data_IF_159207836627
#
_entry.id   IF_159207836627
#
_cell.length_a   1.000
_cell.length_b   1.000
_cell.length_c   1.000
_cell.angle_alpha   90.00
_cell.angle_beta   90.00
_cell.angle_gamma   90.00
#
_symmetry.space_group_name_H-M   'P 1'
#
loop_
_entity.id
_entity.type
_entity.pdbx_description
1 polymer ?
#
# COMPACT_ATOMS: atom_id res chain seq x y z
N UNK A 1 -10.25 2.30 13.44
CA UNK A 1 -8.80 1.72 12.63
C UNK A 1 -8.74 1.79 11.51
N UNK A 2 -9.81 1.25 10.89
CA UNK A 2 -9.48 0.29 9.58
C UNK A 2 -9.97 2.13 8.77
N UNK A 3 -11.13 3.14 9.31
CA UNK A 3 -10.62 4.62 8.76
C UNK A 3 -9.87 5.48 8.54
N UNK A 4 -8.86 5.49 9.53
CA UNK A 4 -7.42 6.32 9.74
C UNK A 4 -6.52 5.58 8.57
N UNK A 5 -6.48 4.25 8.44
CA UNK A 5 -5.80 3.27 7.52
C UNK A 5 -6.34 3.71 6.63
N UNK A 6 -7.60 3.74 5.79
CA UNK A 6 -8.01 3.78 4.27
C UNK A 6 -7.78 5.12 4.12
N UNK A 7 -8.06 6.41 5.25
CA UNK A 7 -7.93 7.50 4.68
C UNK A 7 -6.18 7.87 4.10
N UNK A 8 -5.05 7.72 5.19
CA UNK A 8 -3.61 7.29 4.81
C UNK A 8 -3.56 7.16 3.66
N UNK A 9 -3.85 5.69 3.04
CA UNK A 9 -4.02 4.80 1.88
C UNK A 9 -4.77 5.88 0.39
N UNK A 10 -5.60 6.52 0.44
CA UNK A 10 -6.39 7.28 -0.31
C UNK A 10 -5.55 8.91 0.03
N UNK A 11 -5.06 9.06 0.62
CA UNK A 11 -4.17 10.76 0.44
C UNK A 11 -2.81 10.82 -0.15
N UNK A 12 -2.33 9.03 -0.62
CA UNK A 12 -1.09 8.91 -1.29
C UNK A 12 -1.48 8.16 -2.03
N UNK A 13 -2.46 7.21 -2.83
CA UNK A 13 -2.98 6.37 -3.92
C UNK A 13 -4.16 6.59 -4.34
N UNK A 14 -4.69 6.60 -5.66
CA UNK A 14 -5.61 6.57 -6.47
C UNK A 14 -6.49 4.72 -6.26
N UNK A 15 -5.97 4.53 -4.76
CA UNK A 15 -7.09 3.24 -4.54
C UNK A 15 -8.10 2.34 -5.71
N UNK A 16 -8.66 3.34 -6.44
CA UNK A 16 -9.70 3.07 -6.87
C UNK A 16 -9.77 2.77 -8.46
N UNK A 17 -8.46 2.94 -8.86
CA UNK A 17 -8.17 2.43 -9.86
C UNK A 17 -7.79 0.63 -10.32
N UNK A 18 -8.19 -0.03 -10.81
CA UNK A 18 -8.39 -1.49 -10.77
C UNK A 18 -7.23 -2.31 -11.84
N UNK A 19 -6.08 -2.16 -11.78
CA UNK A 19 -5.00 -2.78 -12.93
C UNK A 19 -5.11 -2.48 -13.83
N UNK A 20 -5.52 -1.40 -14.39
CA UNK A 20 -6.19 -0.18 -15.74
C UNK A 20 -4.58 0.14 -15.86
N UNK A 21 -5.00 1.15 -14.59
CA UNK A 21 -3.34 1.95 -14.03
C UNK A 21 -2.91 2.13 -12.75
N UNK A 22 -1.64 2.71 -12.55
CA UNK A 22 -1.01 2.56 -11.61
C UNK A 22 -1.86 3.41 -10.18
N UNK A 23 -1.99 3.09 -9.14
CA UNK A 23 -2.73 3.60 -8.17
C UNK A 23 -1.40 4.78 -7.91
N UNK A 24 -0.58 5.36 -8.35
CA UNK A 24 0.27 6.72 -7.91
C UNK A 24 -0.93 7.54 -8.28
N UNK A 25 -0.91 8.77 -7.76
CA UNK A 25 -1.85 10.16 -8.04
C UNK A 25 -1.42 10.18 -9.72
N UNK A 26 -2.48 10.66 -10.36
CA UNK A 26 -1.94 11.26 -11.45
C UNK A 26 -1.20 10.60 -12.56
N UNK A 27 -0.78 9.35 -11.88
CA UNK A 27 -0.37 8.16 -13.01
C UNK A 27 -1.30 7.42 -14.26
N UNK A 28 -1.00 7.60 -15.11
CA UNK A 28 -1.51 6.98 -16.58
C UNK A 28 -0.42 5.93 -16.97
N UNK A 29 0.41 5.80 -16.58
CA UNK A 29 1.06 4.29 -16.97
C UNK A 29 0.13 2.86 -16.56
N UNK A 30 0.22 1.79 -17.18
CA UNK A 30 0.00 0.57 -16.95
C UNK A 30 0.99 0.09 -15.72
N UNK A 31 0.13 -0.72 -14.55
CA UNK A 31 1.20 -1.17 -13.25
C UNK A 31 1.53 -2.22 -13.53
N UNK A 32 3.19 -2.44 -13.22
CA UNK A 32 4.08 -3.32 -13.43
C UNK A 32 4.23 -4.30 -12.30
N UNK A 33 3.88 -4.10 -11.29
CA UNK A 33 3.75 -4.59 -9.92
C UNK A 33 2.83 -4.72 -8.89
N UNK A 34 2.12 -5.62 -8.41
CA UNK A 34 1.38 -5.34 -7.40
C UNK A 34 2.44 -5.15 -5.98
N UNK A 35 2.33 -4.12 -5.36
CA UNK A 35 2.64 -3.91 -4.02
C UNK A 35 1.47 -4.54 -2.64
N UNK A 36 2.07 -5.88 -2.14
CA UNK A 36 0.93 -5.92 -0.82
C UNK A 36 1.35 -5.50 0.65
N UNK A 37 0.73 -4.90 1.17
CA UNK A 37 0.91 -3.92 2.37
C UNK A 37 0.24 -4.88 3.62
N UNK A 38 1.11 -5.33 4.36
CA UNK A 38 0.34 -6.12 5.13
C UNK A 38 0.85 -5.30 6.61
N UNK A 39 0.35 -5.61 7.59
CA UNK A 39 0.95 -5.40 9.33
C UNK A 39 1.03 -7.03 9.60
N UNK A 40 2.29 -7.14 10.81
CA UNK A 40 2.31 -8.80 11.50
C UNK A 40 2.54 -7.88 12.88
N UNK A 41 1.75 -8.74 13.84
CA UNK A 41 1.60 -8.69 15.05
C UNK A 41 1.46 -9.74 15.75
N UNK A 42 2.45 -10.47 17.18
CA UNK A 42 2.40 -10.87 17.82
C UNK A 42 1.04 -11.84 18.07
N UNK A 43 0.06 -11.19 17.99
CA UNK A 43 -1.29 -11.99 18.69
C UNK A 43 -2.26 -12.46 17.51
N UNK A 44 -2.19 -11.44 16.30
CA UNK A 44 -2.91 -11.75 15.20
C UNK A 44 -1.81 -12.31 13.72
N UNK A 45 -1.26 -12.74 13.94
CA UNK A 45 -0.32 -12.77 12.99
C UNK A 45 -0.17 -11.71 11.81
N UNK A 46 0.09 -12.69 10.45
CA UNK A 46 -0.36 -11.28 9.56
C UNK A 46 -1.53 -10.92 9.11
N UNK A 47 -1.59 -9.57 8.78
CA UNK A 47 -3.20 -8.87 8.64
C UNK A 47 -2.72 -8.25 7.25
N UNK A 48 -3.49 -8.60 5.65
CA UNK A 48 -3.34 -7.83 4.77
C UNK A 48 -3.69 -6.39 5.20
N UNK A 49 -3.59 -5.19 4.41
CA UNK A 49 -4.07 -3.96 4.59
C UNK A 49 -4.26 -3.48 3.60
N UNK A 50 -3.70 -3.73 2.18
CA UNK A 50 -4.13 -3.16 0.96
C UNK A 50 -3.30 -3.75 -0.11
N UNK A 51 -4.07 -3.70 -0.98
CA UNK A 51 -2.71 -4.43 -2.68
C UNK A 51 -3.01 -2.86 -3.53
N UNK A 52 -1.41 -2.36 -3.97
CA UNK A 52 -1.83 -1.22 -4.76
C UNK A 52 -0.58 -1.96 -6.04
N UNK A 53 -1.45 -1.26 -6.78
CA UNK A 53 -0.62 -1.81 -8.59
C UNK A 53 0.19 -0.74 -9.10
N UNK A 54 1.20 -0.88 -8.81
CA UNK A 54 2.31 0.57 -9.51
C UNK A 54 3.13 0.28 -10.43
N UNK A 55 3.71 1.08 -11.22
CA UNK A 55 4.42 0.77 -12.45
C UNK A 55 6.06 0.91 -11.59
N UNK A 56 6.85 0.70 -12.06
CA UNK A 56 8.18 0.56 -11.94
C UNK A 56 8.81 1.81 -10.98
N UNK A 57 8.28 2.67 -11.95
CA UNK A 57 8.77 4.46 -11.69
C UNK A 57 8.20 4.64 -9.69
N UNK A 58 6.92 4.26 -9.72
CA UNK A 58 5.83 4.52 -8.56
C UNK A 58 6.28 3.86 -7.58
N UNK A 59 6.97 2.48 -7.56
CA UNK A 59 7.08 1.41 -6.66
C UNK A 59 8.15 1.85 -5.24
N UNK A 60 9.27 2.64 -5.78
CA UNK A 60 9.50 3.52 -4.42
C UNK A 60 8.87 4.33 -3.58
N UNK A 61 7.53 4.96 -4.17
CA UNK A 61 6.68 5.58 -3.12
C UNK A 61 6.43 4.98 -1.87
N UNK A 62 6.43 3.45 -2.28
CA UNK A 62 5.61 2.89 -0.89
C UNK A 62 6.39 2.94 0.33
N UNK A 63 7.76 3.30 0.59
CA UNK A 63 8.58 3.79 1.93
C UNK A 63 7.87 4.99 2.34
N UNK A 64 6.81 5.95 1.78
CA UNK A 64 6.73 6.77 2.30
C UNK A 64 4.90 6.21 3.07
N UNK A 65 4.12 5.34 2.59
CA UNK A 65 3.27 4.52 2.65
C UNK A 65 3.59 3.89 4.28
N UNK A 66 4.47 2.91 4.10
CA UNK A 66 5.12 2.14 5.10
C UNK A 66 5.09 3.12 6.40
N UNK A 67 6.18 4.37 6.60
CA UNK A 67 6.44 5.22 7.36
C UNK A 67 5.05 5.72 8.05
N UNK A 68 3.92 6.65 7.13
CA UNK A 68 2.78 6.96 7.17
C UNK A 68 2.21 6.29 8.25
N UNK A 69 1.40 5.02 7.40
CA UNK A 69 0.99 3.41 8.31
C UNK A 69 1.39 3.02 9.74
N UNK A 70 2.85 3.29 10.13
CA UNK A 70 3.97 3.08 11.04
C UNK A 70 2.93 3.52 12.42
N UNK A 71 2.36 4.87 12.41
CA UNK A 71 1.86 5.55 13.46
C UNK A 71 0.48 5.12 14.00
N UNK A 72 -0.43 4.39 12.71
CA UNK A 72 -1.80 4.27 12.59
C UNK A 72 -1.87 2.67 12.99
N UNK A 73 -1.08 1.97 12.60
CA UNK A 73 -1.28 0.64 13.56
C UNK A 73 -0.33 0.33 14.61
N UNK A 74 -0.99 0.32 15.97
CA UNK A 74 -0.29 0.17 17.19
C UNK A 74 0.09 -1.28 17.13
N UNK A 75 1.22 -1.29 17.78
CA UNK A 75 1.55 -2.57 18.12
C UNK A 75 1.80 -3.61 16.68
N UNK A 76 1.78 -3.47 15.60
CA UNK A 76 2.11 -3.95 14.56
C UNK A 76 3.30 -3.47 13.87
N UNK A 77 4.26 -4.47 13.07
CA UNK A 77 5.31 -4.26 12.09
C UNK A 77 4.67 -4.22 10.38
N UNK A 78 4.69 -2.39 9.87
CA UNK A 78 3.99 -2.54 8.60
C UNK A 78 5.22 -3.31 7.54
N UNK A 79 4.77 -4.25 7.02
CA UNK A 79 5.59 -4.74 5.74
C UNK A 79 4.83 -4.65 4.62
N UNK A 80 5.72 -5.09 3.11
CA UNK A 80 5.57 -4.82 1.97
C UNK A 80 5.95 -6.60 0.90
N UNK A 81 5.27 -6.76 0.47
CA UNK A 81 5.69 -7.91 -0.42
C UNK A 81 5.40 -7.18 -2.03
N UNK A 82 5.99 -7.28 -2.90
CA UNK A 82 6.24 -6.46 -4.37
C UNK A 82 6.12 -8.28 -5.09
N UNK A 83 5.85 -8.04 -6.02
CA UNK A 83 5.61 -9.51 -7.35
C UNK A 83 5.31 -8.63 -8.39
N UNK A 84 6.27 -9.08 -9.76
CA UNK A 84 5.50 -8.81 -10.80
C UNK A 84 3.94 -8.80 -11.43
N UNK A 85 3.24 -8.01 -11.67
CA UNK A 85 2.24 -8.92 -12.52
C UNK A 85 1.99 -9.44 -13.69
#
# INVERSE_FOLDING_TARGET
METAITKIISQLYDIGKFKERCNSKACENAPTKIVTVYSYTLSRGRVDITNIYLCDAHVKSVALLKNALRHAVKNGIIETEIKNL
#
